data_IF_800758101033
#
_entry.id   IF_800758101033
#
_cell.length_a   1.000
_cell.length_b   1.000
_cell.length_c   1.000
_cell.angle_alpha   90.00
_cell.angle_beta   90.00
_cell.angle_gamma   90.00
#
_symmetry.space_group_name_H-M   'P 1'
#
loop_
_entity.id
_entity.type
_entity.pdbx_description
1 polymer ?
#
# COMPACT_ATOMS: atom_id res chain seq x y z
N UNK A 1 -13.93 -11.71 0.71
CA UNK A 1 -13.53 -11.03 -0.79
C UNK A 1 -14.71 -10.42 -1.64
N UNK A 2 -15.68 -11.68 -2.23
CA UNK A 2 -17.05 -11.02 -2.93
C UNK A 2 -18.05 -10.43 -1.73
N UNK A 3 -17.95 -9.87 -0.78
CA UNK A 3 -18.52 -9.51 0.60
C UNK A 3 -18.00 -8.10 0.15
N UNK A 4 -17.00 -7.70 0.32
CA UNK A 4 -16.11 -6.79 0.19
C UNK A 4 -16.46 -5.67 -0.85
N UNK A 5 -16.13 -6.75 -1.68
CA UNK A 5 -15.89 -5.69 -2.88
C UNK A 5 -17.33 -5.37 -3.33
N UNK A 6 -18.59 -5.89 -3.01
CA UNK A 6 -19.44 -5.03 -3.01
C UNK A 6 -20.16 -4.36 -2.38
N UNK A 7 -19.26 -3.58 -1.25
CA UNK A 7 -19.34 -2.28 -0.53
C UNK A 7 -18.52 -1.51 -1.26
N UNK A 8 -17.47 -1.80 -1.77
CA UNK A 8 -16.63 -0.76 -2.29
C UNK A 8 -17.32 -0.09 -3.82
N UNK A 9 -18.24 -1.11 -4.25
CA UNK A 9 -18.65 -0.58 -5.27
C UNK A 9 -19.82 0.31 -5.22
N UNK A 10 -20.56 0.32 -3.62
CA UNK A 10 -21.65 1.05 -3.05
C UNK A 10 -20.91 2.89 -3.17
N UNK A 11 -19.99 2.95 -2.81
CA UNK A 11 -18.91 4.35 -1.92
C UNK A 11 -18.41 4.60 -3.47
N UNK A 12 -19.30 4.83 -4.47
CA UNK A 12 -18.88 5.72 -5.33
C UNK A 12 -17.84 5.95 -6.57
N UNK A 13 -17.86 4.95 -7.20
CA UNK A 13 -17.84 4.94 -8.59
C UNK A 13 -16.14 5.47 -9.65
N UNK A 14 -15.35 4.49 -9.59
CA UNK A 14 -13.74 4.41 -10.23
C UNK A 14 -14.82 4.05 -11.45
N UNK A 15 -15.81 4.54 -12.34
CA UNK A 15 -16.23 4.04 -13.25
C UNK A 15 -15.79 5.31 -14.49
N UNK A 16 -14.65 4.62 -14.96
CA UNK A 16 -14.55 5.42 -16.80
C UNK A 16 -15.22 4.53 -17.16
N UNK A 17 -16.53 5.09 -18.11
CA UNK A 17 -17.11 4.76 -18.72
C UNK A 17 -16.57 3.87 -20.05
N UNK A 18 -16.72 2.83 -20.19
CA UNK A 18 -16.68 2.01 -21.25
C UNK A 18 -17.43 1.84 -21.75
N UNK A 19 -17.95 2.32 -23.02
CA UNK A 19 -19.60 2.39 -23.52
C UNK A 19 -19.43 1.17 -24.23
N UNK A 20 -19.49 0.05 -24.26
CA UNK A 20 -19.68 -0.89 -25.25
C UNK A 20 -21.24 -1.35 -25.92
N UNK A 21 -20.74 -0.74 -27.10
CA UNK A 21 -21.87 -0.92 -28.49
C UNK A 21 -22.20 -2.01 -28.20
N UNK A 22 -23.38 -3.30 -28.29
CA UNK A 22 -22.97 -4.53 -28.09
C UNK A 22 -24.33 -4.19 -29.85
N UNK A 23 -23.29 -4.49 -30.91
CA UNK A 23 -23.81 -4.85 -32.28
C UNK A 23 -24.08 -6.48 -32.80
N UNK A 24 -25.24 -6.85 -32.94
CA UNK A 24 -25.84 -8.26 -32.89
C UNK A 24 -25.72 -8.30 -34.25
N UNK A 25 -25.12 -8.93 -34.89
CA UNK A 25 -25.36 -9.82 -36.38
C UNK A 25 -25.23 -11.24 -36.24
N UNK A 26 -26.44 -11.59 -36.83
CA UNK A 26 -26.13 -13.37 -36.76
C UNK A 26 -25.78 -13.27 -38.88
N UNK A 27 -25.49 -14.49 -38.68
CA UNK A 27 -24.86 -14.69 -39.93
C UNK A 27 -24.52 -15.99 -39.69
N UNK A 28 -25.11 -17.36 -40.32
CA UNK A 28 -24.94 -18.81 -40.60
C UNK A 28 -23.92 -19.00 -42.23
N UNK A 29 -23.29 -19.38 -42.02
CA UNK A 29 -22.75 -20.06 -43.44
C UNK A 29 -21.50 -20.94 -42.90
N UNK A 30 -22.33 -21.88 -43.92
CA UNK A 30 -21.01 -23.40 -43.69
C UNK A 30 -20.69 -23.61 -45.27
N UNK A 31 -18.69 -23.81 -45.27
CA UNK A 31 -18.42 -23.58 -46.67
C UNK A 31 -17.66 -24.97 -46.09
N UNK A 32 -17.54 -26.00 -46.76
CA UNK A 32 -16.81 -27.16 -46.69
C UNK A 32 -15.66 -27.11 -47.24
N UNK A 33 -14.26 -26.78 -47.21
CA UNK A 33 -12.58 -27.57 -47.69
C UNK A 33 -11.81 -27.16 -48.00
N UNK A 34 -10.64 -27.96 -47.92
CA UNK A 34 -9.38 -27.64 -48.23
C UNK A 34 -7.88 -28.16 -47.15
N UNK A 35 -7.84 -29.35 -46.91
CA UNK A 35 -6.26 -29.05 -46.71
C UNK A 35 -5.36 -29.04 -47.56
N UNK A 36 -4.60 -28.17 -46.95
CA UNK A 36 -3.42 -28.10 -47.91
C UNK A 36 -2.55 -27.09 -46.85
N UNK A 37 -1.77 -28.78 -46.43
CA UNK A 37 -0.41 -27.96 -45.43
C UNK A 37 0.58 -27.72 -46.48
N UNK A 38 1.19 -26.23 -45.82
CA UNK A 38 2.16 -25.27 -45.71
C UNK A 38 3.49 -25.76 -44.74
N UNK A 39 4.23 -26.60 -44.33
CA UNK A 39 5.54 -26.94 -43.99
C UNK A 39 6.18 -25.53 -44.15
N UNK A 40 6.24 -24.38 -43.05
CA UNK A 40 7.57 -23.46 -43.39
C UNK A 40 8.29 -23.98 -42.39
N UNK A 41 9.93 -24.08 -42.78
CA UNK A 41 11.01 -24.02 -41.84
C UNK A 41 11.28 -23.49 -40.84
N UNK A 42 11.53 -24.05 -40.21
CA UNK A 42 11.90 -23.31 -38.68
C UNK A 42 13.18 -22.41 -38.59
N UNK A 43 13.46 -21.61 -38.77
CA UNK A 43 14.90 -20.82 -38.69
C UNK A 43 15.41 -21.38 -37.87
N UNK A 44 16.82 -21.63 -37.74
CA UNK A 44 17.78 -21.96 -37.35
C UNK A 44 18.57 -21.23 -36.37
N UNK A 45 18.59 -20.99 -34.64
CA UNK A 45 19.02 -19.93 -34.08
C UNK A 45 20.48 -19.82 -34.73
N UNK A 46 20.94 -18.31 -35.15
CA UNK A 46 22.23 -18.35 -35.67
C UNK A 46 22.99 -17.47 -34.12
N UNK A 47 24.29 -18.36 -33.56
CA UNK A 47 25.00 -17.63 -32.52
C UNK A 47 25.52 -16.22 -33.03
N UNK A 48 24.73 -14.91 -32.86
CA UNK A 48 25.23 -14.05 -32.46
C UNK A 48 26.00 -13.97 -31.19
N UNK A 49 27.43 -13.42 -31.25
CA UNK A 49 28.10 -13.24 -29.38
C UNK A 49 27.99 -11.92 -29.37
N UNK A 50 27.12 -12.26 -27.89
CA UNK A 50 26.74 -11.35 -27.01
C UNK A 50 28.32 -10.46 -26.81
N UNK A 51 28.32 -9.20 -26.92
CA UNK A 51 29.07 -8.38 -26.54
C UNK A 51 29.71 -8.84 -25.19
N UNK A 52 30.65 -8.28 -24.52
CA UNK A 52 31.07 -8.37 -23.21
C UNK A 52 29.75 -6.98 -22.24
N UNK A 53 29.32 -7.71 -21.61
CA UNK A 53 28.93 -6.80 -20.79
C UNK A 53 29.40 -5.73 -19.96
N UNK A 54 29.94 -4.48 -20.35
CA UNK A 54 30.21 -3.27 -19.82
C UNK A 54 30.03 -3.04 -18.17
N UNK A 55 30.79 -3.21 -17.31
CA UNK A 55 29.81 -2.99 -16.27
C UNK A 55 29.47 -1.51 -15.73
N UNK A 56 28.36 -1.83 -15.62
CA UNK A 56 27.67 0.03 -15.49
C UNK A 56 28.03 0.32 -13.98
N UNK A 57 29.51 1.38 -13.84
CA UNK A 57 29.51 1.72 -12.19
C UNK A 57 27.87 2.55 -12.55
N UNK A 58 27.48 1.84 -11.26
CA UNK A 58 26.37 2.90 -10.61
C UNK A 58 27.36 4.10 -9.84
N UNK A 59 26.82 5.41 -10.71
CA UNK A 59 27.11 6.36 -10.34
C UNK A 59 26.33 6.84 -8.91
N UNK A 60 26.18 7.28 -7.96
CA UNK A 60 25.54 7.55 -7.09
C UNK A 60 24.70 9.00 -7.63
N UNK A 61 23.27 9.14 -8.64
CA UNK A 61 22.40 10.58 -8.66
C UNK A 61 23.00 11.19 -7.51
N UNK A 62 23.48 12.14 -7.61
CA UNK A 62 23.36 13.34 -6.12
C UNK A 62 22.92 14.42 -7.49
N UNK A 63 21.68 14.00 -7.79
CA UNK A 63 20.61 15.61 -8.01
C UNK A 63 20.03 16.02 -6.84
N UNK A 64 20.12 17.68 -6.40
CA UNK A 64 19.97 17.99 -5.28
C UNK A 64 18.44 17.81 -5.26
N UNK A 65 17.82 17.28 -4.47
CA UNK A 65 16.45 17.01 -4.55
C UNK A 65 16.52 18.50 -3.23
N UNK A 66 15.11 18.78 -4.36
CA UNK A 66 14.80 20.05 -3.48
C UNK A 66 14.28 20.21 -2.03
N UNK A 67 14.55 20.94 -1.42
CA UNK A 67 14.16 20.00 0.64
C UNK A 67 12.46 20.78 0.26
N UNK A 68 11.70 19.75 0.06
CA UNK A 68 10.74 19.81 0.45
C UNK A 68 10.00 20.10 1.77
N UNK A 69 9.33 21.34 2.07
CA UNK A 69 9.00 21.25 3.31
C UNK A 69 8.22 20.45 3.99
N UNK A 70 8.54 19.98 5.42
CA UNK A 70 7.88 18.65 6.27
C UNK A 70 6.83 18.82 5.53
N UNK A 71 6.12 17.18 5.26
CA UNK A 71 4.66 17.17 5.01
C UNK A 71 3.48 16.77 5.97
N UNK A 72 2.79 18.24 6.18
CA UNK A 72 2.26 18.75 7.27
C UNK A 72 1.17 17.23 7.49
N UNK A 73 1.34 16.17 8.85
CA UNK A 73 -0.37 15.47 8.96
C UNK A 73 -1.56 16.29 8.38
N UNK A 74 -2.35 15.14 7.64
CA UNK A 74 -3.91 15.94 7.66
C UNK A 74 -4.11 15.95 9.34
N UNK A 75 -5.46 16.38 9.32
CA UNK A 75 -6.46 16.69 10.47
C UNK A 75 -6.86 14.95 11.08
N UNK A 76 -6.95 13.96 10.13
CA UNK A 76 -7.17 12.48 10.24
C UNK A 76 -5.92 11.44 10.47
N UNK A 77 -5.15 11.85 9.76
CA UNK A 77 -3.37 11.00 10.04
C UNK A 77 -3.22 10.11 11.04
N UNK A 78 -3.21 8.87 11.50
CA UNK A 78 -3.25 8.10 12.13
C UNK A 78 -1.51 8.15 12.45
N UNK A 79 -1.44 8.90 13.91
CA UNK A 79 -0.10 9.32 14.09
C UNK A 79 0.23 8.45 15.30
N UNK A 80 1.42 7.85 15.70
CA UNK A 80 2.28 7.27 16.80
C UNK A 80 3.39 7.78 17.67
N UNK A 81 3.28 8.10 18.50
CA UNK A 81 4.39 9.04 18.79
C UNK A 81 4.01 10.21 19.41
N UNK A 82 5.40 11.09 20.24
CA UNK A 82 5.05 11.92 20.62
C UNK A 82 5.11 13.42 19.26
N UNK A 83 3.74 14.35 19.55
CA UNK A 83 3.23 15.29 18.80
C UNK A 83 4.87 16.24 18.60
N UNK A 84 5.44 16.21 19.97
CA UNK A 84 6.37 16.84 19.70
C UNK A 84 7.93 16.27 18.85
N UNK A 85 7.83 15.49 18.62
CA UNK A 85 8.81 14.72 18.76
C UNK A 85 9.60 15.59 17.39
N UNK A 86 11.00 15.32 17.11
CA UNK A 86 11.89 16.36 16.14
C UNK A 86 11.65 15.88 14.86
N UNK A 87 11.72 14.55 15.04
CA UNK A 87 11.87 13.49 13.53
C UNK A 87 10.47 13.02 13.36
N UNK A 88 9.82 13.99 11.91
CA UNK A 88 8.35 13.10 11.28
C UNK A 88 9.26 11.82 10.54
N UNK A 89 8.13 11.02 10.65
CA UNK A 89 8.50 9.50 9.84
C UNK A 89 7.14 9.63 9.27
N UNK A 90 6.93 9.81 7.81
CA UNK A 90 5.61 9.15 6.88
C UNK A 90 6.04 8.17 6.25
N UNK A 91 4.86 7.29 6.52
CA UNK A 91 4.56 6.06 5.62
C UNK A 91 3.54 5.36 5.33
N UNK A 92 3.75 5.52 3.62
CA UNK A 92 2.94 5.09 2.56
C UNK A 92 2.65 3.40 2.60
N UNK A 93 2.08 3.06 2.62
CA UNK A 93 2.07 1.45 3.25
C UNK A 93 0.68 1.00 2.79
N UNK A 94 0.25 -0.68 2.62
CA UNK A 94 -0.70 -1.17 2.75
C UNK A 94 -0.66 -2.48 3.09
N UNK A 95 -1.93 -2.96 3.19
CA UNK A 95 -1.87 -4.72 3.75
C UNK A 95 -1.85 -5.83 3.15
N UNK A 96 -1.97 -5.48 1.41
CA UNK A 96 -1.57 -6.83 1.16
C UNK A 96 -0.44 -6.40 0.02
N UNK A 97 0.54 -5.54 0.69
CA UNK A 97 2.25 -5.11 0.40
C UNK A 97 2.69 -6.82 1.09
N UNK A 98 3.70 -7.46 0.86
CA UNK A 98 4.17 -8.42 1.30
C UNK A 98 5.62 -7.52 2.04
N UNK A 99 6.15 -6.62 1.31
CA UNK A 99 7.49 -5.91 2.10
C UNK A 99 6.86 -4.65 3.02
N UNK A 100 5.34 -4.69 2.98
CA UNK A 100 4.93 -3.27 4.16
C UNK A 100 5.07 -4.89 5.28
N UNK A 101 3.95 -5.47 5.27
CA UNK A 101 4.26 -6.57 5.74
C UNK A 101 5.56 -6.73 7.15
N UNK A 102 6.69 -6.92 6.40
CA UNK A 102 8.22 -7.59 6.10
C UNK A 102 8.57 -6.40 7.48
N UNK A 103 8.39 -4.77 6.96
CA UNK A 103 8.62 -3.63 7.86
C UNK A 103 7.65 -3.74 9.41
N UNK A 104 6.78 -3.63 8.89
CA UNK A 104 5.76 -3.73 10.30
C UNK A 104 6.12 -4.89 11.49
N UNK A 105 6.59 -6.22 11.08
CA UNK A 105 6.66 -7.58 11.79
C UNK A 105 8.36 -7.52 12.31
N UNK A 106 9.13 -6.71 11.29
CA UNK A 106 10.62 -6.78 11.83
C UNK A 106 11.31 -5.33 11.91
N UNK A 107 10.71 -4.27 11.58
CA UNK A 107 11.99 -3.40 10.95
C UNK A 107 11.05 -2.64 12.00
N UNK A 108 10.10 -2.11 12.49
CA UNK A 108 9.10 -1.40 12.60
C UNK A 108 8.95 -1.25 14.28
N UNK A 109 8.85 -2.73 14.96
CA UNK A 109 9.40 -2.81 16.06
C UNK A 109 10.50 -2.28 16.87
N UNK A 110 11.61 -1.98 16.04
CA UNK A 110 12.92 -1.81 16.79
C UNK A 110 12.86 -0.28 16.50
N UNK A 111 12.44 0.48 15.25
CA UNK A 111 12.06 1.91 15.26
C UNK A 111 10.61 2.34 16.80
N UNK A 112 10.24 1.95 16.65
CA UNK A 112 9.01 2.03 17.68
C UNK A 112 9.62 1.96 18.91
N UNK A 113 10.49 1.18 19.46
CA UNK A 113 11.26 0.83 20.84
C UNK A 113 12.63 1.84 20.72
N UNK A 114 13.21 2.35 20.05
CA UNK A 114 14.41 3.06 20.04
C UNK A 114 13.81 4.37 20.05
N UNK A 115 13.30 4.82 19.06
CA UNK A 115 13.17 6.31 18.26
C UNK A 115 11.25 6.80 18.91
N UNK A 116 10.26 6.11 18.55
CA UNK A 116 9.09 6.29 18.89
C UNK A 116 9.03 6.63 20.43
N UNK A 117 9.00 5.53 20.84
CA UNK A 117 8.90 5.25 22.64
C UNK A 117 9.44 6.66 23.33
N UNK A 118 10.65 6.75 23.10
CA UNK A 118 11.29 7.72 23.16
C UNK A 118 11.43 8.98 22.87
N UNK A 119 10.46 9.52 21.88
CA UNK A 119 9.83 10.68 22.06
C UNK A 119 10.88 11.14 20.88
N UNK A 120 11.84 10.43 20.32
CA UNK A 120 12.47 11.57 19.08
C UNK A 120 11.87 11.06 17.70
N UNK A 121 11.16 10.47 17.41
CA UNK A 121 10.37 9.85 16.04
C UNK A 121 9.08 9.60 16.60
N UNK A 122 8.05 10.87 15.53
CA UNK A 122 6.41 10.20 15.57
C UNK A 122 6.59 9.84 14.49
N UNK A 123 5.29 8.93 13.76
CA UNK A 123 5.40 7.62 13.08
C UNK A 123 4.04 8.43 11.95
N UNK A 124 3.54 8.62 11.21
CA UNK A 124 2.61 9.05 10.57
C UNK A 124 2.30 7.91 9.66
N UNK A 125 1.20 7.59 9.78
CA UNK A 125 0.66 6.34 8.69
C UNK A 125 -0.08 6.72 7.49
N UNK A 126 0.16 6.52 6.10
CA UNK A 126 -0.90 6.95 5.09
C UNK A 126 -1.07 5.54 4.55
N UNK A 127 -2.75 5.66 3.57
CA UNK A 127 -2.87 4.53 2.85
C UNK A 127 -2.21 4.95 1.41
N UNK A 128 -1.77 4.08 0.90
CA UNK A 128 -1.58 3.52 -0.70
C UNK A 128 -1.83 2.06 -1.21
N UNK A 129 -2.95 2.14 -0.99
CA UNK A 129 -3.72 0.87 -1.81
C UNK A 129 -3.69 0.63 -3.04
N UNK A 130 -2.35 -0.48 -3.83
CA UNK A 130 -2.07 -0.27 -4.76
C UNK A 130 -2.22 -1.70 -6.11
N UNK A 131 -2.41 -2.78 -4.75
CA UNK A 131 -3.22 -3.92 -4.82
C UNK A 131 -4.73 -4.13 -5.23
N UNK A 132 -5.83 -3.35 -5.91
CA UNK A 132 -6.94 -3.39 -6.25
C UNK A 132 -8.02 -2.85 -5.09
N UNK A 133 -9.19 -3.75 -5.46
CA UNK A 133 -10.38 -3.43 -4.17
C UNK A 133 -9.47 -4.47 -3.01
N UNK A 134 -9.15 -5.25 -2.99
CA UNK A 134 -8.83 -5.83 -1.51
C UNK A 134 -7.75 -5.04 -0.71
N UNK A 135 -7.06 -4.44 -1.29
CA UNK A 135 -6.09 -3.64 -0.49
C UNK A 135 -6.94 -2.30 0.21
N UNK A 136 -7.89 -1.57 -0.61
CA UNK A 136 -8.91 -0.28 -0.48
C UNK A 136 -9.76 -1.01 1.08
N UNK A 137 -10.25 -2.33 0.74
CA UNK A 137 -10.99 -3.19 1.82
C UNK A 137 -10.42 -2.74 3.16
N UNK A 138 -8.81 -3.50 3.25
CA UNK A 138 -7.66 -3.03 4.08
C UNK A 138 -7.27 -2.39 4.84
N UNK A 139 -7.56 -1.10 4.44
CA UNK A 139 -7.18 -0.03 4.53
C UNK A 139 -8.49 0.51 5.18
N UNK A 140 -10.06 0.00 4.64
CA UNK A 140 -10.83 0.75 5.56
C UNK A 140 -11.00 -0.08 7.02
N UNK A 141 -10.77 -0.94 7.15
CA UNK A 141 -10.73 -1.92 8.05
C UNK A 141 -9.81 -0.97 9.15
N UNK A 142 -8.59 -0.58 8.95
CA UNK A 142 -8.26 -0.10 10.04
C UNK A 142 -8.54 1.30 10.17
N UNK A 143 -8.60 2.12 8.80
CA UNK A 143 -9.50 3.72 9.44
C UNK A 143 -10.63 3.35 10.04
N UNK A 144 -11.55 2.59 9.68
CA UNK A 144 -12.53 2.54 10.53
C UNK A 144 -12.26 1.68 12.39
N UNK A 145 -11.21 1.51 12.27
CA UNK A 145 -10.97 1.23 13.58
C UNK A 145 -9.98 2.81 14.42
N UNK A 146 -9.48 3.39 13.19
CA UNK A 146 -9.14 4.57 14.06
C UNK A 146 -10.08 5.66 14.23
N UNK A 147 -11.70 5.18 13.85
CA UNK A 147 -12.61 6.41 14.18
C UNK A 147 -12.98 5.80 16.19
N UNK A 148 -12.34 4.85 16.29
CA UNK A 148 -12.19 4.11 18.00
C UNK A 148 -11.05 4.36 18.18
N UNK A 149 -10.08 4.90 18.03
CA UNK A 149 -8.84 5.32 19.01
C UNK A 149 -8.06 3.47 18.77
N UNK A 150 -8.10 2.78 17.57
CA UNK A 150 -7.79 1.08 17.60
C UNK A 150 -7.03 0.95 16.29
N UNK A 151 -6.36 2.34 15.51
CA UNK A 151 -5.76 2.49 14.26
C UNK A 151 -4.85 1.26 14.87
N UNK A 152 -3.77 1.41 15.74
CA UNK A 152 -2.44 0.57 16.07
C UNK A 152 -2.63 -0.78 16.54
N UNK A 153 -3.26 -1.15 16.84
CA UNK A 153 -3.90 -2.11 17.07
C UNK A 153 -4.67 -2.92 16.19
N UNK A 154 -5.25 -2.19 15.52
CA UNK A 154 -5.83 -2.98 13.91
C UNK A 154 -4.83 -3.42 12.90
N UNK A 155 -3.88 -2.61 12.83
CA UNK A 155 -2.77 -2.32 11.77
C UNK A 155 -2.08 -3.50 12.08
N UNK A 156 -1.68 -3.91 13.83
CA UNK A 156 -0.50 -4.56 13.84
C UNK A 156 -1.76 -6.00 13.59
N UNK A 157 -2.41 -6.09 14.35
CA UNK A 157 -3.50 -7.46 13.90
C UNK A 157 -3.60 -7.41 12.15
N UNK A 158 -3.84 -6.86 11.55
CA UNK A 158 -3.92 -7.26 9.68
C UNK A 158 -2.46 -7.47 9.40
N UNK A 159 -1.75 -6.86 9.31
CA UNK A 159 -0.25 -7.76 9.21
C UNK A 159 0.25 -8.70 10.11
N UNK A 160 0.24 -9.09 11.69
CA UNK A 160 0.03 -10.44 11.98
C UNK A 160 -0.66 -11.53 11.51
N UNK A 161 -1.91 -11.43 11.13
CA UNK A 161 -3.03 -12.24 10.73
C UNK A 161 -3.49 -12.25 9.44
N UNK A 162 -2.26 -12.04 8.34
CA UNK A 162 -2.53 -12.47 6.64
C UNK A 162 -3.02 -13.45 6.50
N UNK A 163 -2.51 -14.75 7.34
CA UNK A 163 -3.03 -15.38 6.38
C UNK A 163 -3.84 -15.88 6.73
N UNK A 164 -4.54 -15.82 7.84
CA UNK A 164 -6.15 -16.03 8.64
C UNK A 164 -6.91 -15.45 7.77
N UNK A 165 -6.88 -14.35 8.08
CA UNK A 165 -8.11 -12.99 7.35
C UNK A 165 -8.29 -13.45 5.19
N UNK A 166 -6.74 -13.62 5.02
CA UNK A 166 -6.99 -13.71 3.44
C UNK A 166 -7.27 -15.30 3.00
N UNK A 167 -6.99 -16.15 3.78
CA UNK A 167 -8.05 -17.66 3.75
C UNK A 167 -9.31 -17.83 4.29
N UNK A 168 -9.63 -16.40 5.16
CA UNK A 168 -11.16 -16.56 5.33
C UNK A 168 -12.22 -16.50 4.44
N UNK A 169 -13.39 -17.47 4.11
CA UNK A 169 -14.73 -17.37 3.47
C UNK A 169 -15.32 -16.49 3.87
N UNK A 170 -15.10 -15.85 5.10
CA UNK A 170 -16.66 -14.67 6.15
C UNK A 170 -15.44 -14.10 6.59
N UNK A 171 -14.79 -13.35 5.59
CA UNK A 171 -13.63 -12.14 5.83
C UNK A 171 -14.91 -10.95 6.60
N UNK A 172 -15.84 -10.57 6.49
CA UNK A 172 -16.51 -9.88 7.01
C UNK A 172 -16.62 -10.10 8.43
N UNK A 173 -16.99 -11.55 9.17
CA UNK A 173 -16.79 -11.88 10.32
C UNK A 173 -15.43 -12.31 10.91
N UNK A 174 -14.46 -12.51 10.21
CA UNK A 174 -13.49 -12.43 11.21
C UNK A 174 -13.07 -11.34 11.05
N UNK A 175 -12.88 -10.18 10.29
CA UNK A 175 -12.78 -8.91 10.95
C UNK A 175 -13.17 -8.08 11.64
N UNK A 176 -15.06 -8.55 12.02
CA UNK A 176 -15.52 -8.10 13.28
C UNK A 176 -15.05 -8.97 14.26
N UNK A 177 -14.61 -10.49 14.35
CA UNK A 177 -13.99 -10.84 15.78
C UNK A 177 -12.82 -9.79 16.00
N UNK A 178 -11.93 -9.75 15.17
CA UNK A 178 -10.80 -8.37 15.62
C UNK A 178 -11.41 -7.28 16.34
N UNK A 179 -12.15 -6.46 15.63
CA UNK A 179 -13.10 -5.76 16.46
C UNK A 179 -13.34 -5.95 17.75
N UNK A 180 -13.83 -7.08 18.04
CA UNK A 180 -14.02 -7.43 19.61
C UNK A 180 -12.99 -7.84 20.13
N UNK A 181 -12.01 -8.52 19.65
CA UNK A 181 -10.40 -8.64 20.54
C UNK A 181 -10.12 -7.53 20.83
N UNK A 182 -10.52 -6.37 20.24
CA UNK A 182 -9.87 -5.14 20.31
C UNK A 182 -10.51 -4.28 21.27
N UNK A 183 -11.59 -4.58 21.78
CA UNK A 183 -12.90 -4.23 22.41
C UNK A 183 -13.68 -2.90 21.73
N UNK A 184 -13.60 -2.81 20.85
CA UNK A 184 -14.24 -1.97 19.55
C UNK A 184 -15.79 -2.12 19.98
N UNK A 185 -16.85 -1.04 19.75
CA UNK A 185 -17.65 -1.36 19.19
C UNK A 185 -18.05 -2.00 17.76
N UNK A 186 -17.96 -3.11 18.09
CA UNK A 186 -18.51 -4.00 16.33
C UNK A 186 -19.71 -3.28 15.61
N UNK A 187 -20.67 -3.04 16.05
CA UNK A 187 -21.78 -2.48 15.22
C UNK A 187 -21.97 -1.06 14.64
N UNK A 188 -20.62 -0.27 15.59
CA UNK A 188 -20.45 0.97 14.97
C UNK A 188 -19.44 0.57 13.51
N UNK A 189 -18.12 -0.52 13.90
CA UNK A 189 -17.18 -0.93 13.10
C UNK A 189 -17.67 -1.31 11.78
N UNK A 190 -19.19 -2.43 12.28
CA UNK A 190 -19.84 -3.07 10.57
C UNK A 190 -20.24 -2.10 10.16
N UNK A 191 -20.90 -0.82 10.60
CA UNK A 191 -21.47 0.09 9.83
C UNK A 191 -20.64 1.06 9.43
N UNK A 192 -19.56 1.33 9.57
CA UNK A 192 -18.25 2.43 9.42
C UNK A 192 -17.67 1.65 7.75
N UNK A 193 -17.65 -0.47 8.04
CA UNK A 193 -17.58 -0.96 6.86
C UNK A 193 -18.35 -0.94 5.55
N UNK A 194 -19.66 -0.93 5.88
CA UNK A 194 -20.83 -1.09 4.88
C UNK A 194 -21.02 0.24 4.58
N UNK A 195 -21.01 1.28 5.01
CA UNK A 195 -21.49 2.56 4.71
C UNK A 195 -19.82 3.22 3.92
N UNK A 196 -18.94 2.43 4.22
CA UNK A 196 -17.57 3.61 3.17
C UNK A 196 -17.25 4.68 3.57
N UNK A 197 -17.48 4.62 4.84
CA UNK A 197 -17.51 6.10 5.38
C UNK A 197 -15.84 6.84 5.63
N UNK A 198 -15.02 6.00 5.44
CA UNK A 198 -13.75 6.27 5.81
C UNK A 198 -12.91 6.57 4.07
N UNK A 199 -13.41 6.24 3.03
CA UNK A 199 -13.01 5.92 1.58
C UNK A 199 -12.25 7.50 1.19
N UNK A 200 -12.97 8.47 1.57
CA UNK A 200 -12.65 9.36 1.08
C UNK A 200 -11.22 10.24 1.90
N UNK A 201 -10.95 9.61 2.78
CA UNK A 201 -9.57 9.86 3.65
C UNK A 201 -8.87 9.12 2.86
N UNK A 202 -8.83 8.13 2.78
CA UNK A 202 -8.09 6.79 2.07
C UNK A 202 -7.62 7.43 0.66
N UNK A 203 -8.99 7.90 -0.36
CA UNK A 203 -8.36 8.51 -1.23
C UNK A 203 -7.39 9.98 -1.25
N UNK A 204 -7.77 10.43 -0.34
CA UNK A 204 -6.99 11.61 -0.27
C UNK A 204 -5.40 11.58 0.16
N UNK A 205 -5.37 10.34 0.65
CA UNK A 205 -3.58 9.52 0.55
C UNK A 205 -3.39 9.56 -0.22
N UNK A 206 -3.62 8.49 -1.05
CA UNK A 206 -3.68 7.94 -2.37
C UNK A 206 -3.23 9.23 -2.95
N UNK A 207 -3.88 10.51 -3.43
CA UNK A 207 -3.76 11.43 -4.31
C UNK A 207 -2.63 12.25 -3.81
N UNK A 208 -2.55 12.16 -2.45
CA UNK A 208 -1.45 13.18 -1.78
C UNK A 208 0.33 11.80 -2.55
N UNK A 209 0.00 10.80 -2.25
CA UNK A 209 1.50 9.70 -2.24
C UNK A 209 1.76 9.97 -3.70
N UNK A 210 0.63 9.90 -5.13
CA UNK A 210 0.97 10.04 -6.22
C UNK A 210 1.93 11.74 -5.89
N UNK A 211 1.20 12.82 -5.55
CA UNK A 211 1.84 14.10 -5.62
C UNK A 211 3.34 14.04 -5.29
N UNK A 212 3.56 13.15 -4.40
CA UNK A 212 4.58 13.36 -3.75
C UNK A 212 5.54 12.18 -4.35
N UNK A 213 5.27 11.65 -5.79
CA UNK A 213 6.11 10.68 -6.33
C UNK A 213 6.22 9.49 -6.13
N UNK A 214 5.09 8.93 -4.84
CA UNK A 214 5.07 7.81 -4.67
C UNK A 214 4.66 7.11 -5.37
N UNK A 215 5.40 5.63 -5.74
CA UNK A 215 4.92 4.91 -6.72
C UNK A 215 5.10 3.33 -6.39
N UNK A 216 5.63 2.91 -5.39
CA UNK A 216 5.86 1.21 -4.46
C UNK A 216 5.76 1.51 -3.22
N UNK A 217 4.95 0.25 -2.50
CA UNK A 217 4.99 0.56 -0.97
C UNK A 217 5.73 -0.33 -0.60
N UNK A 218 6.40 -0.47 1.01
CA UNK A 218 6.28 0.91 1.72
C UNK A 218 7.09 1.82 1.11
N UNK A 219 7.09 3.17 1.12
CA UNK A 219 7.60 4.24 0.98
C UNK A 219 7.78 5.61 2.09
N UNK A 220 8.72 5.67 2.38
CA UNK A 220 9.14 6.54 4.18
C UNK A 220 9.53 8.15 3.68
N UNK A 221 8.87 9.08 3.89
CA UNK A 221 9.81 10.06 4.15
C UNK A 221 9.96 10.77 5.68
N UNK A 222 11.59 10.49 6.11
CA UNK A 222 11.83 10.95 7.39
C UNK A 222 12.17 12.30 7.18
N UNK A 223 11.31 13.72 7.92
CA UNK A 223 11.85 15.07 8.06
C UNK A 223 11.84 15.38 6.52
N UNK A 224 11.56 14.80 5.24
CA UNK A 224 11.21 15.15 3.76
C UNK A 224 12.57 14.11 3.36
N UNK A 225 13.48 13.26 4.01
CA UNK A 225 14.57 11.95 3.66
C UNK A 225 13.40 11.19 2.55
N UNK A 226 13.69 10.54 2.01
CA UNK A 226 12.90 9.38 1.25
C UNK A 226 14.36 8.52 1.14
N UNK A 227 13.12 7.04 1.85
CA UNK A 227 13.33 5.71 1.84
C UNK A 227 12.07 4.98 1.22
N UNK A 228 13.19 3.98 0.33
CA UNK A 228 12.12 3.21 -0.43
C UNK A 228 12.30 1.80 -0.11
N UNK A 229 11.17 0.90 -0.03
CA UNK A 229 11.11 -0.15 0.40
C UNK A 229 11.14 -0.77 1.77
N UNK A 230 11.24 -1.74 2.19
CA UNK A 230 11.39 -2.58 3.63
C UNK A 230 13.16 -2.90 3.96
N UNK A 231 13.40 -1.52 3.44
CA UNK A 231 15.14 -1.47 4.03
C UNK A 231 15.52 -2.30 5.73
N UNK A 232 16.67 -2.68 6.12
CA UNK A 232 17.25 -2.88 7.05
C UNK A 232 16.76 -1.66 7.88
N UNK A 233 16.73 -1.86 9.31
CA UNK A 233 16.81 -1.30 10.30
C UNK A 233 18.03 0.11 10.62
N UNK A 234 19.54 -0.45 10.35
CA UNK A 234 20.28 0.43 10.37
C UNK A 234 20.40 1.52 9.41
N UNK A 235 19.56 1.23 8.10
CA UNK A 235 19.11 1.92 7.25
C UNK A 235 18.66 3.41 7.68
N UNK A 236 17.02 3.07 8.30
CA UNK A 236 16.63 3.92 8.93
C UNK A 236 17.32 4.37 10.14
N UNK A 237 17.79 3.73 10.87
CA UNK A 237 18.63 4.67 12.18
C UNK A 237 19.40 5.51 11.63
N UNK A 238 20.54 4.93 10.18
CA UNK A 238 21.56 6.24 9.99
C UNK A 238 20.44 7.40 9.35
N UNK A 239 19.40 7.38 8.75
CA UNK A 239 18.86 8.79 8.28
C UNK A 239 17.82 9.50 9.59
N UNK A 240 17.74 8.62 10.33
CA UNK A 240 16.70 8.89 11.47
C UNK A 240 17.58 10.06 12.44
N UNK A 241 19.43 9.21 12.96
CA UNK A 241 20.24 9.74 13.39
C UNK A 241 20.55 11.15 12.88
N UNK A 242 20.88 11.07 11.41
CA UNK A 242 21.13 12.46 10.63
C UNK A 242 20.11 13.26 10.88
N UNK A 243 18.47 13.07 10.92
CA UNK A 243 17.67 14.13 10.63
C UNK A 243 17.49 14.57 12.10
N UNK A 244 17.83 14.13 13.68
CA UNK A 244 18.64 14.25 14.71
C UNK A 244 19.35 14.94 14.90
N UNK A 245 20.55 15.11 14.20
CA UNK A 245 21.49 15.49 14.54
C UNK A 245 21.09 17.06 14.02
N UNK A 246 20.33 17.51 13.11
CA UNK A 246 19.92 18.76 12.50
C UNK A 246 19.31 19.24 13.23
N UNK A 247 18.47 18.91 13.73
CA UNK A 247 17.21 19.34 15.01
C UNK A 247 18.28 19.89 16.30
N UNK A 248 18.92 19.43 16.67
CA UNK A 248 19.78 19.74 17.72
C UNK A 248 20.54 20.88 17.45
#
# INVERSE_FOLDING_TARGET
VKSIESMCRRAGGWHTRFTFVLSLSIGVLLILGGLIGCSSPVPTPTNTPVPPAETATLQPDTTPEATKEPLVPLDDDPVLGSPDAPVTMIEYSEYLCSFCRAFALETFPLIKEQYIDTGQVKLIFRDFPVHGEGSVAMAMVAECAADQDKFWEMNKTLYDRVEEWAASEELLQTLIGYADELSMDTDVFSSCLQEGTTIDRIREDYEIAVQEGVNATPTFFVNGTLVRGAVPFEDFQTVIEDELAKSG
#
